data_IF_205878397550
#
_entry.id   IF_205878397550
#
_cell.length_a   1.000
_cell.length_b   1.000
_cell.length_c   1.000
_cell.angle_alpha   90.00
_cell.angle_beta   90.00
_cell.angle_gamma   90.00
#
_symmetry.space_group_name_H-M   'P 1'
#
loop_
_entity.id
_entity.type
_entity.pdbx_description
1 polymer ?
#
# COMPACT_ATOMS: atom_id res chain seq x y z
N UNK A 1 -0.77 2.13 11.89
CA UNK A 1 -2.36 1.80 12.43
C UNK A 1 -2.65 1.43 11.09
N UNK A 2 -3.28 0.01 11.24
CA UNK A 2 -3.76 -0.92 10.38
C UNK A 2 -5.23 -0.48 10.00
N UNK A 3 -5.88 -0.17 8.70
CA UNK A 3 -7.47 -0.76 8.52
C UNK A 3 -8.03 0.67 8.97
N UNK A 4 -7.79 1.87 10.06
CA UNK A 4 -8.48 2.62 10.69
C UNK A 4 -8.89 3.86 10.56
N UNK A 5 -10.00 4.38 9.63
CA UNK A 5 -10.44 5.42 8.67
C UNK A 5 -9.55 6.59 9.51
N UNK A 6 -9.42 7.31 8.43
CA UNK A 6 -8.51 8.98 8.87
C UNK A 6 -7.41 8.74 9.31
N UNK A 7 -6.68 7.57 9.29
CA UNK A 7 -5.32 7.46 10.69
C UNK A 7 -4.12 6.64 9.62
N UNK A 8 -4.65 5.59 8.69
CA UNK A 8 -4.24 4.50 8.07
C UNK A 8 -4.08 5.26 6.75
N UNK A 9 -2.87 5.25 6.32
CA UNK A 9 -2.52 5.66 4.51
C UNK A 9 -2.30 4.75 3.76
N UNK A 10 -2.13 3.46 3.96
CA UNK A 10 -2.14 3.14 2.84
C UNK A 10 -3.65 2.21 2.45
N UNK A 11 -3.74 2.71 1.17
CA UNK A 11 -5.37 2.25 0.63
C UNK A 11 -6.57 2.38 1.24
N UNK A 12 -6.86 3.01 2.29
CA UNK A 12 -7.89 3.64 2.93
C UNK A 12 -8.87 4.04 1.44
N UNK A 13 -10.32 3.66 1.63
CA UNK A 13 -11.34 3.86 0.58
C UNK A 13 -11.81 5.12 1.03
N UNK A 14 -12.01 5.93 -0.14
CA UNK A 14 -13.04 7.13 -0.32
C UNK A 14 -13.96 6.70 0.32
N UNK A 15 -14.51 7.25 1.99
CA UNK A 15 -16.25 7.56 1.76
C UNK A 15 -17.20 8.12 0.25
N UNK A 16 -18.52 7.44 0.01
CA UNK A 16 -18.94 7.45 -0.71
C UNK A 16 -18.86 9.11 -1.29
N UNK A 17 -19.75 9.51 -0.08
CA UNK A 17 -19.76 11.08 -0.52
C UNK A 17 -18.61 12.19 -0.65
N UNK A 18 -17.57 11.88 0.08
CA UNK A 18 -16.31 12.38 -0.31
C UNK A 18 -16.32 12.22 -1.52
N UNK A 19 -16.33 10.85 -2.26
CA UNK A 19 -16.12 10.61 -3.35
C UNK A 19 -16.65 11.60 -4.77
N UNK A 20 -17.41 11.51 -4.15
CA UNK A 20 -18.95 12.14 -5.11
C UNK A 20 -18.55 13.89 -5.51
N UNK A 21 -18.14 14.33 -4.02
CA UNK A 21 -17.69 15.79 -3.61
C UNK A 21 -16.66 16.27 -4.51
N UNK A 22 -16.05 15.54 -4.87
CA UNK A 22 -14.44 15.28 -5.80
C UNK A 22 -14.79 15.95 -7.10
N UNK A 23 -13.83 17.09 -7.53
CA UNK A 23 -13.86 17.19 -8.55
C UNK A 23 -13.69 15.81 -9.90
N UNK A 24 -14.75 15.96 -10.85
CA UNK A 24 -14.07 14.94 -11.63
C UNK A 24 -13.23 14.30 -12.26
N UNK A 25 -11.80 14.90 -12.65
CA UNK A 25 -10.71 14.66 -12.41
C UNK A 25 -10.00 13.70 -11.68
N UNK A 26 -10.40 14.22 -10.16
CA UNK A 26 -9.92 13.32 -9.37
C UNK A 26 -10.65 12.28 -9.27
N UNK A 27 -11.94 12.20 -9.32
CA UNK A 27 -12.65 10.53 -9.40
C UNK A 27 -12.52 9.88 -10.23
N UNK A 28 -11.86 10.20 -11.55
CA UNK A 28 -11.41 9.19 -12.25
C UNK A 28 -10.03 8.83 -12.42
N UNK A 29 -9.22 9.68 -11.56
CA UNK A 29 -7.80 9.24 -10.75
C UNK A 29 -8.01 8.27 -10.43
N UNK A 30 -8.74 8.49 -9.22
CA UNK A 30 -8.91 7.60 -7.92
C UNK A 30 -9.60 6.30 -8.45
N UNK A 31 -10.85 6.06 -9.58
CA UNK A 31 -11.01 4.68 -10.41
C UNK A 31 -9.74 4.19 -10.93
N UNK A 32 -8.98 4.94 -11.75
CA UNK A 32 -7.79 4.15 -12.61
C UNK A 32 -6.96 3.76 -11.36
N UNK A 33 -6.64 4.52 -10.05
CA UNK A 33 -5.74 3.87 -9.49
C UNK A 33 -6.27 2.92 -8.44
N UNK A 34 -7.66 2.74 -7.97
CA UNK A 34 -8.08 1.75 -7.76
C UNK A 34 -8.64 0.27 -8.44
N UNK A 35 -8.64 0.49 -9.43
CA UNK A 35 -9.03 -0.31 -11.08
C UNK A 35 -7.46 -0.75 -11.29
N UNK A 36 -7.57 -0.72 -12.77
CA UNK A 36 -6.32 -1.07 -13.27
C UNK A 36 -5.15 -0.55 -13.56
N UNK A 37 -5.12 0.91 -12.26
CA UNK A 37 -3.72 1.72 -12.40
C UNK A 37 -3.11 1.85 -11.41
N UNK A 38 -3.60 0.25 -10.55
CA UNK A 38 -3.02 0.07 -9.34
C UNK A 38 -1.57 0.29 -8.40
N UNK A 39 -1.10 0.12 -9.98
CA UNK A 39 0.65 -0.32 -9.86
C UNK A 39 1.15 0.83 -9.67
N UNK A 40 0.31 2.15 -10.09
CA UNK A 40 0.72 3.43 -10.26
C UNK A 40 0.78 4.24 -8.61
N UNK A 41 -0.25 3.61 -7.59
CA UNK A 41 -0.55 4.12 -6.55
C UNK A 41 0.47 4.60 -5.43
N UNK A 42 1.94 3.98 -5.31
CA UNK A 42 2.72 3.71 -4.88
C UNK A 42 3.49 5.65 -5.10
N UNK A 43 3.37 5.41 -6.55
CA UNK A 43 4.23 7.05 -7.17
C UNK A 43 3.59 7.80 -6.50
N UNK A 44 1.92 7.69 -6.39
CA UNK A 44 1.28 8.95 -6.07
C UNK A 44 1.33 9.00 -4.81
N UNK A 45 1.06 8.41 -3.83
CA UNK A 45 1.48 8.03 -2.27
C UNK A 45 2.86 8.90 -2.05
N UNK A 46 3.87 8.12 -2.73
CA UNK A 46 5.74 8.68 -2.11
C UNK A 46 5.41 10.48 -2.62
N UNK A 47 5.23 10.69 -3.45
CA UNK A 47 5.23 12.25 -4.45
C UNK A 47 4.54 12.73 -3.10
N UNK A 48 3.23 12.51 -2.74
CA UNK A 48 2.61 13.24 -1.68
C UNK A 48 3.22 13.16 -0.57
N UNK A 49 3.25 12.05 -0.01
CA UNK A 49 3.66 11.97 1.60
C UNK A 49 5.28 12.14 2.47
N UNK A 50 6.20 11.89 1.24
CA UNK A 50 7.27 11.86 1.60
C UNK A 50 8.13 13.39 1.41
N UNK A 51 7.71 13.83 0.46
CA UNK A 51 8.40 15.47 0.45
C UNK A 51 7.89 16.40 1.05
N UNK A 52 6.81 16.17 2.01
CA UNK A 52 6.65 17.50 2.38
C UNK A 52 6.51 17.54 3.94
N UNK A 53 7.34 17.90 4.20
CA UNK A 53 7.72 18.42 6.29
C UNK A 53 6.55 18.84 6.92
N UNK A 54 5.22 19.03 6.24
CA UNK A 54 4.28 19.81 7.06
C UNK A 54 3.74 18.72 7.84
N UNK A 55 3.78 17.39 6.82
CA UNK A 55 3.08 15.98 7.15
C UNK A 55 3.80 15.09 8.76
N UNK A 56 4.98 16.04 9.11
CA UNK A 56 5.65 15.17 10.10
C UNK A 56 5.73 16.14 11.47
N UNK A 57 5.75 15.75 12.29
CA UNK A 57 6.03 16.28 13.65
C UNK A 57 7.03 17.47 13.74
N UNK A 58 6.72 18.28 14.15
CA UNK A 58 7.79 19.36 14.30
C UNK A 58 9.32 18.93 14.70
N UNK A 59 9.51 18.27 15.48
CA UNK A 59 10.93 17.74 16.20
C UNK A 59 11.29 16.83 14.98
N UNK A 60 10.64 16.68 14.17
CA UNK A 60 11.61 15.55 12.81
C UNK A 60 11.37 16.18 11.68
N UNK A 61 10.63 17.33 10.94
CA UNK A 61 10.64 18.32 10.01
C UNK A 61 12.64 18.90 9.57
N UNK A 62 12.90 18.70 10.48
CA UNK A 62 14.57 19.47 9.77
C UNK A 62 14.90 17.84 9.13
N UNK A 63 14.78 16.46 10.14
CA UNK A 63 15.40 15.10 9.57
C UNK A 63 14.79 14.90 8.25
N UNK A 64 13.62 15.48 7.82
CA UNK A 64 13.26 15.13 6.33
C UNK A 64 13.50 16.03 5.06
N UNK A 65 14.26 17.28 5.65
CA UNK A 65 14.56 18.38 4.73
C UNK A 65 15.89 17.90 4.68
N UNK A 66 16.62 17.50 5.18
CA UNK A 66 18.02 17.23 5.65
C UNK A 66 17.77 15.74 4.40
N UNK A 67 16.97 14.54 4.35
CA UNK A 67 16.53 13.43 3.99
C UNK A 67 16.69 13.76 2.40
N UNK A 68 15.59 14.76 2.11
CA UNK A 68 15.31 15.26 0.50
C UNK A 68 16.27 15.98 0.24
N UNK A 69 16.84 16.88 0.97
CA UNK A 69 18.36 16.95 0.61
C UNK A 69 19.28 16.33 -0.10
N UNK A 70 19.93 15.70 0.64
CA UNK A 70 20.80 14.35 0.74
C UNK A 70 20.27 13.68 -0.90
N UNK A 71 19.00 13.01 -0.92
CA UNK A 71 18.56 12.71 -2.30
C UNK A 71 18.73 13.63 -3.28
N UNK A 72 18.11 14.58 -3.42
CA UNK A 72 17.65 15.70 -4.69
C UNK A 72 19.66 15.89 -4.71
N UNK A 73 20.40 15.80 -4.03
CA UNK A 73 21.48 16.28 -4.21
C UNK A 73 22.30 15.13 -5.12
N UNK A 74 22.50 13.83 -4.25
CA UNK A 74 22.72 12.59 -4.94
C UNK A 74 22.23 12.56 -6.63
N UNK A 75 20.99 13.08 -6.60
CA UNK A 75 20.24 12.70 -7.94
C UNK A 75 20.81 13.58 -9.00
N UNK A 76 21.17 14.93 -8.74
CA UNK A 76 21.87 16.34 -9.37
C UNK A 76 23.21 15.55 -10.05
N UNK A 77 23.83 14.56 -9.03
CA UNK A 77 25.11 13.90 -9.41
C UNK A 77 24.53 12.68 -10.15
N UNK A 78 23.83 11.84 -9.74
CA UNK A 78 23.85 11.01 -10.65
C UNK A 78 23.05 10.70 -11.84
N UNK A 79 22.47 11.73 -12.01
CA UNK A 79 21.53 11.73 -13.66
C UNK A 79 22.41 12.30 -14.40
N UNK A 80 23.29 13.54 -14.43
CA UNK A 80 23.79 13.53 -15.68
C UNK A 80 25.14 12.89 -15.74
N UNK A 81 25.91 12.23 -14.41
CA UNK A 81 26.49 11.20 -14.80
C UNK A 81 25.96 10.07 -15.36
N UNK A 82 25.06 9.29 -15.03
CA UNK A 82 24.70 8.24 -15.78
C UNK A 82 24.57 8.59 -17.45
N UNK A 83 23.80 10.30 -17.76
CA UNK A 83 23.62 9.98 -18.95
C UNK A 83 24.73 10.29 -19.95
N UNK A 84 25.96 11.30 -19.65
CA UNK A 84 27.20 11.58 -20.09
C UNK A 84 27.78 10.34 -20.26
N UNK A 85 27.94 9.08 -19.44
CA UNK A 85 28.15 7.93 -19.46
C UNK A 85 27.99 6.97 -20.36
N UNK A 86 26.37 6.23 -20.46
CA UNK A 86 25.33 5.55 -21.12
C UNK A 86 23.89 6.65 -21.99
N UNK A 87 24.56 7.30 -21.77
CA UNK A 87 23.36 7.92 -22.81
C UNK A 87 22.13 8.35 -22.06
N UNK A 88 20.98 8.56 -22.82
CA UNK A 88 19.95 8.56 -22.04
C UNK A 88 19.01 7.37 -21.97
N UNK A 89 19.68 6.14 -22.98
CA UNK A 89 19.02 4.90 -22.74
C UNK A 89 19.55 4.61 -21.23
N UNK A 90 21.01 4.64 -20.93
CA UNK A 90 21.59 4.74 -19.45
C UNK A 90 20.25 5.23 -18.21
N UNK A 91 19.91 6.27 -18.10
CA UNK A 91 18.74 6.49 -17.61
C UNK A 91 18.09 5.51 -17.19
N UNK A 92 17.20 5.41 -18.64
CA UNK A 92 15.75 4.76 -19.06
C UNK A 92 16.45 3.35 -18.11
N UNK A 93 17.37 2.62 -18.38
CA UNK A 93 17.66 1.15 -18.44
C UNK A 93 17.68 0.72 -16.84
N UNK A 94 18.58 1.70 -16.30
CA UNK A 94 19.31 1.48 -14.93
C UNK A 94 18.70 2.25 -13.54
N UNK A 95 17.59 3.44 -14.05
CA UNK A 95 16.86 3.89 -13.40
C UNK A 95 15.68 3.74 -13.22
N UNK A 96 14.83 4.31 -14.31
CA UNK A 96 13.79 4.56 -14.63
C UNK A 96 12.52 3.24 -14.58
N UNK A 97 13.37 1.79 -15.26
CA UNK A 97 13.12 0.73 -15.41
C UNK A 97 13.22 0.21 -14.33
N UNK A 98 13.95 0.19 -13.39
CA UNK A 98 14.14 -0.36 -11.86
C UNK A 98 13.27 0.59 -10.99
N UNK A 99 12.98 1.43 -11.02
CA UNK A 99 12.28 2.25 -10.34
C UNK A 99 10.47 1.96 -10.65
N UNK A 100 10.47 1.58 -11.97
CA UNK A 100 8.80 1.27 -12.09
C UNK A 100 8.76 -0.31 -11.93
N UNK A 101 9.56 -1.01 -11.58
CA UNK A 101 9.46 -2.87 -11.32
C UNK A 101 9.18 -2.47 -9.82
N UNK A 102 10.06 -1.65 -8.99
CA UNK A 102 9.82 -1.42 -7.54
C UNK A 102 8.60 -1.01 -7.14
N UNK A 103 8.04 -0.29 -7.83
CA UNK A 103 6.66 0.54 -7.49
C UNK A 103 5.47 -0.33 -8.09
N UNK A 104 5.61 -0.69 -9.20
CA UNK A 104 4.75 -2.22 -10.01
C UNK A 104 4.29 -3.35 -8.53
N UNK A 105 5.58 -3.93 -7.60
CA UNK A 105 5.47 -4.89 -6.76
C UNK A 105 5.29 -3.87 -5.57
N UNK A 106 5.64 -2.90 -4.77
CA UNK A 106 5.96 -2.40 -3.87
C UNK A 106 3.58 -1.73 -3.62
N UNK A 107 3.31 -1.27 -5.13
CA UNK A 107 1.53 -1.09 -4.91
C UNK A 107 1.21 -2.56 -4.63
N UNK A 108 1.39 -3.45 -5.54
CA UNK A 108 0.81 -4.65 -5.27
C UNK A 108 0.65 -5.50 -4.03
N UNK A 109 2.22 -5.51 -3.18
CA UNK A 109 2.08 -5.77 -2.31
C UNK A 109 1.13 -5.35 -0.81
N UNK A 110 1.31 -4.07 -1.22
CA UNK A 110 0.84 -3.15 -0.06
C UNK A 110 -0.81 -2.93 -0.38
N UNK A 111 -1.57 -3.25 -1.65
CA UNK A 111 -2.51 -3.13 -1.96
C UNK A 111 -3.26 -4.48 -1.72
N UNK A 112 -2.58 -5.63 -1.63
CA UNK A 112 -2.91 -7.29 -1.33
C UNK A 112 -3.14 -7.08 0.45
N UNK A 113 -1.75 -6.77 1.10
CA UNK A 113 -1.39 -6.63 2.55
C UNK A 113 -2.84 -5.72 3.25
N UNK A 114 -3.24 -5.04 2.57
CA UNK A 114 -4.34 -3.96 3.23
C UNK A 114 -5.58 -4.09 2.71
N UNK A 115 -5.94 -4.87 1.25
CA UNK A 115 -7.11 -5.09 0.92
C UNK A 115 -7.73 -6.41 0.15
N UNK A 116 -8.63 -7.05 1.10
CA UNK A 116 -9.43 -8.10 0.61
C UNK A 116 -11.18 -7.67 0.60
N UNK A 117 -12.06 -8.33 0.00
CA UNK A 117 -13.07 -8.28 0.01
C UNK A 117 -14.03 -8.33 1.36
N UNK A 118 -13.31 -8.66 2.31
CA UNK A 118 -14.07 -9.22 3.69
C UNK A 118 -12.97 -8.81 4.69
N UNK A 119 -12.09 -7.75 4.56
CA UNK A 119 -11.13 -6.78 5.49
C UNK A 119 -11.92 -5.53 5.26
N UNK A 120 -12.26 -5.25 6.22
CA UNK A 120 -13.19 -3.72 6.60
C UNK A 120 -11.69 -2.79 7.24
N UNK A 121 -11.61 -1.44 6.77
CA UNK A 121 -11.41 0.01 7.40
C UNK A 121 -12.45 0.11 8.53
N UNK A 122 -12.60 0.39 9.73
CA UNK A 122 -13.27 0.63 10.67
C UNK A 122 -13.12 1.77 11.31
N UNK A 123 -14.22 3.09 11.05
CA UNK A 123 -14.07 3.66 11.65
C UNK A 123 -13.73 4.07 13.15
N UNK A 124 -13.33 5.63 13.35
CA UNK A 124 -12.32 5.63 14.71
C UNK A 124 -12.71 5.01 15.70
N UNK A 125 -14.02 5.00 15.70
CA UNK A 125 -15.32 4.97 16.91
C UNK A 125 -15.18 3.37 17.42
N UNK A 126 -15.11 2.49 16.41
CA UNK A 126 -15.53 1.28 16.38
C UNK A 126 -13.72 0.42 16.29
N UNK A 127 -12.57 1.28 15.75
CA UNK A 127 -11.74 0.33 15.47
C UNK A 127 -10.95 -0.20 16.62
N UNK A 128 -10.22 -1.81 17.33
CA UNK A 128 -9.98 -2.38 17.83
C UNK A 128 -8.43 -2.60 17.38
N UNK A 129 -7.38 -1.64 18.50
CA UNK A 129 -6.40 -2.46 18.08
C UNK A 129 -5.80 -3.80 17.66
N UNK A 130 -6.10 -4.89 19.05
CA UNK A 130 -5.62 -6.02 18.67
C UNK A 130 -6.40 -6.66 17.13
N UNK A 131 -7.53 -6.37 16.95
CA UNK A 131 -8.29 -7.18 16.26
C UNK A 131 -8.01 -6.14 14.37
N UNK A 132 -7.76 -5.38 14.24
CA UNK A 132 -6.90 -4.22 13.61
C UNK A 132 -5.59 -5.01 13.25
N UNK A 133 -4.80 -5.37 14.19
CA UNK A 133 -3.43 -5.56 13.72
C UNK A 133 -3.51 -7.04 13.46
N UNK A 134 -4.18 -8.32 13.38
CA UNK A 134 -4.41 -9.56 13.64
C UNK A 134 -5.50 -10.28 12.39
N UNK A 135 -6.34 -9.13 12.30
CA UNK A 135 -7.29 -9.72 10.87
C UNK A 135 -7.57 -8.38 10.04
N UNK A 136 -6.85 -7.11 10.17
CA UNK A 136 -7.06 -6.35 8.96
C UNK A 136 -5.82 -6.33 8.23
N UNK A 137 -5.49 -7.01 8.20
CA UNK A 137 -3.90 -7.67 7.12
C UNK A 137 -4.00 -8.72 6.81
N UNK A 138 -3.33 -9.18 4.94
CA UNK A 138 -3.89 -10.06 4.56
C UNK A 138 -2.03 -10.94 4.67
N UNK A 139 -1.68 -12.15 5.34
CA UNK A 139 -0.69 -12.44 4.90
C UNK A 139 -0.97 -13.43 3.45
N UNK A 140 -0.08 -13.10 2.44
CA UNK A 140 -0.05 -13.63 1.09
C UNK A 140 1.57 -14.46 0.69
N UNK A 141 1.11 -15.47 -0.07
CA UNK A 141 2.04 -16.26 -0.32
C UNK A 141 2.94 -15.65 -1.94
N UNK A 142 3.65 -15.28 -2.38
CA UNK A 142 4.09 -15.27 -3.46
C UNK A 142 4.61 -15.95 -4.28
N UNK A 143 4.42 -16.03 -5.23
CA UNK A 143 5.49 -17.23 -6.17
C UNK A 143 7.10 -16.78 -6.41
N UNK A 144 7.77 -17.36 -6.91
CA UNK A 144 9.13 -17.15 -7.73
C UNK A 144 10.43 -16.58 -6.33
N UNK A 145 10.66 -17.26 -5.36
CA UNK A 145 11.33 -16.71 -4.41
C UNK A 145 11.16 -15.26 -3.82
N UNK A 146 10.03 -14.01 -4.55
CA UNK A 146 9.95 -13.29 -4.21
C UNK A 146 9.91 -12.74 -2.27
N UNK A 147 9.46 -13.54 -2.11
CA UNK A 147 9.33 -13.84 -0.34
C UNK A 147 10.89 -13.58 0.38
N UNK A 148 12.06 -13.99 -0.52
CA UNK A 148 13.12 -13.83 -0.17
C UNK A 148 14.15 -13.27 -0.58
N UNK A 149 13.69 -12.24 -1.73
CA UNK A 149 14.17 -10.99 -2.12
C UNK A 149 13.53 -9.68 -1.74
N UNK A 150 12.35 -9.74 -1.31
CA UNK A 150 11.62 -8.87 -0.27
C UNK A 150 11.71 -8.81 1.04
N UNK A 151 12.63 -9.81 1.91
CA UNK A 151 12.94 -9.87 2.93
C UNK A 151 11.67 -10.13 3.98
N UNK A 152 10.89 -11.36 3.58
CA UNK A 152 10.11 -12.17 3.87
C UNK A 152 8.08 -11.44 4.06
N UNK A 153 8.33 -10.12 3.14
CA UNK A 153 7.45 -9.30 3.20
C UNK A 153 5.77 -9.95 2.89
N UNK A 154 5.94 -10.91 2.81
CA UNK A 154 4.52 -11.78 2.53
C UNK A 154 3.65 -12.36 4.34
N UNK A 155 5.13 -11.90 4.96
CA UNK A 155 4.33 -12.49 6.58
C UNK A 155 4.42 -10.75 7.20
N UNK A 156 3.08 -10.32 6.81
CA UNK A 156 2.61 -8.91 7.09
C UNK A 156 2.14 -9.15 8.41
N UNK A 157 1.31 -9.57 8.77
CA UNK A 157 0.54 -9.67 10.22
C UNK A 157 1.65 -9.57 11.56
N UNK A 158 2.59 -10.39 11.73
CA UNK A 158 3.82 -9.93 12.78
C UNK A 158 3.87 -8.50 12.75
N UNK A 159 4.32 -8.19 11.06
CA UNK A 159 5.28 -6.77 11.31
C UNK A 159 4.07 -5.74 11.97
N UNK A 160 2.61 -5.77 11.56
CA UNK A 160 2.02 -5.03 12.33
C UNK A 160 1.91 -5.31 13.73
N UNK A 161 1.55 -6.32 14.46
CA UNK A 161 2.31 -6.39 16.13
C UNK A 161 2.96 -5.81 16.44
N UNK A 162 4.37 -6.23 16.10
CA UNK A 162 5.50 -5.61 16.49
C UNK A 162 6.51 -5.30 15.29
N UNK A 163 7.07 -3.87 15.03
CA UNK A 163 7.85 -3.72 14.16
C UNK A 163 9.35 -3.77 14.62
N UNK A 164 9.80 -4.46 15.76
CA UNK A 164 10.98 -4.63 16.36
C UNK A 164 11.67 -6.12 15.95
N UNK A 165 10.55 -7.19 15.50
CA UNK A 165 10.70 -8.21 15.20
C UNK A 165 11.51 -8.35 13.99
N UNK A 166 12.59 -8.81 13.53
CA UNK A 166 13.38 -8.97 12.49
C UNK A 166 12.66 -10.26 10.94
N UNK A 167 12.97 -9.66 10.34
CA UNK A 167 12.50 -10.29 9.07
C UNK A 167 12.49 -12.14 9.17
N UNK A 168 14.06 -12.19 9.92
CA UNK A 168 14.69 -13.46 9.95
C UNK A 168 13.63 -14.43 10.80
N UNK A 169 12.98 -13.76 11.36
CA UNK A 169 12.18 -14.43 12.75
C UNK A 169 10.38 -13.98 12.53
N UNK A 170 10.23 -13.91 11.12
CA UNK A 170 8.63 -13.23 11.10
C UNK A 170 7.73 -14.93 10.39
N UNK A 171 8.80 -15.59 9.93
CA UNK A 171 8.18 -16.76 10.11
C UNK A 171 7.55 -17.20 11.24
N UNK A 172 8.47 -17.45 12.01
CA UNK A 172 8.55 -18.30 13.25
C UNK A 172 7.32 -17.74 14.01
N UNK A 173 7.59 -15.98 13.97
CA UNK A 173 6.16 -15.51 14.60
C UNK A 173 4.86 -15.77 14.11
N UNK A 174 4.98 -15.79 12.82
CA UNK A 174 3.33 -15.74 12.23
C UNK A 174 3.16 -17.59 12.65
N UNK A 175 4.12 -18.53 12.44
CA UNK A 175 3.75 -20.14 12.96
C UNK A 175 2.77 -19.65 14.39
N UNK A 176 3.94 -18.99 15.29
CA UNK A 176 2.87 -19.19 16.67
C UNK A 176 1.24 -18.39 16.53
N UNK A 177 1.47 -16.87 15.60
CA UNK A 177 -0.14 -16.81 15.79
C UNK A 177 -0.95 -17.79 15.06
N UNK A 178 -0.64 -18.76 14.24
CA UNK A 178 -1.27 -19.29 13.73
C UNK A 178 -1.84 -20.64 14.22
N UNK A 179 -0.76 -20.93 15.16
CA UNK A 179 -0.96 -21.93 16.60
C UNK A 179 -2.30 -21.56 17.66
N UNK A 180 -2.24 -20.07 17.86
CA UNK A 180 -2.72 -19.34 19.33
C UNK A 180 -4.06 -18.79 18.66
N UNK A 181 -4.43 -18.02 17.24
CA UNK A 181 -5.45 -17.05 16.42
C UNK A 181 -5.55 -17.75 15.24
N UNK A 182 -5.55 -18.77 14.61
CA UNK A 182 -5.54 -18.63 13.15
C UNK A 182 -6.57 -18.37 12.73
N UNK A 183 -7.59 -18.66 13.48
CA UNK A 183 -9.20 -18.32 13.40
C UNK A 183 -9.19 -16.87 12.94
N UNK A 184 -8.70 -16.23 13.32
CA UNK A 184 -8.63 -14.44 13.05
C UNK A 184 -7.48 -14.11 11.85
N UNK A 185 -6.51 -14.76 11.67
CA UNK A 185 -5.38 -14.67 10.59
C UNK A 185 -6.16 -14.52 8.82
N UNK A 186 -5.93 -13.65 8.66
CA UNK A 186 -6.21 -13.90 7.06
C UNK A 186 -5.30 -13.86 5.92
N UNK A 187 -5.07 -15.59 5.63
CA UNK A 187 -4.19 -15.68 4.63
C UNK A 187 -4.85 -16.21 3.12
N UNK A 188 -3.54 -16.24 2.17
CA UNK A 188 -4.45 -15.95 0.68
C UNK A 188 -2.95 -16.59 -0.17
N UNK A 189 -3.09 -16.87 -1.40
CA UNK A 189 -1.92 -16.74 -2.72
C UNK A 189 -2.41 -15.86 -3.54
N UNK A 190 -1.13 -15.37 -4.00
CA UNK A 190 -1.18 -13.99 -4.82
C UNK A 190 -1.48 -15.02 -5.70
N UNK A 191 -2.80 -14.09 -7.00
CA UNK A 191 -2.87 -14.70 -8.22
C UNK A 191 -3.94 -13.73 -8.99
N UNK A 192 -3.67 -13.63 -10.06
CA UNK A 192 -4.17 -12.83 -11.18
C UNK A 192 -5.94 -12.85 -10.58
N UNK A 193 -6.29 -13.78 -10.17
CA UNK A 193 -7.49 -13.80 -10.02
C UNK A 193 -7.66 -12.77 -8.92
N UNK A 194 -7.17 -13.01 -7.60
CA UNK A 194 -7.15 -12.08 -6.80
C UNK A 194 -7.16 -10.61 -6.59
N UNK A 195 -6.12 -10.33 -7.38
CA UNK A 195 -6.09 -8.91 -7.95
C UNK A 195 -7.32 -8.08 -8.93
N UNK A 196 -7.77 -9.16 -9.31
CA UNK A 196 -8.87 -8.97 -10.18
C UNK A 196 -10.29 -8.67 -9.39
N UNK A 197 -10.48 -9.61 -8.28
CA UNK A 197 -11.10 -9.23 -7.41
C UNK A 197 -10.84 -7.96 -6.28
N UNK A 198 -9.76 -7.82 -6.36
CA UNK A 198 -9.56 -6.55 -5.14
C UNK A 198 -9.87 -5.35 -6.46
N UNK A 199 -9.66 -5.22 -7.51
CA UNK A 199 -9.68 -4.76 -8.15
C UNK A 199 -10.85 -3.71 -8.74
N UNK A 200 -11.59 -5.12 -9.01
CA UNK A 200 -13.05 -5.01 -9.30
C UNK A 200 -14.27 -4.58 -8.26
N UNK A 201 -13.71 -5.25 -7.12
CA UNK A 201 -15.17 -4.98 -5.75
C UNK A 201 -14.64 -3.79 -4.60
N UNK A 202 -13.40 -3.91 -4.30
CA UNK A 202 -13.07 -3.00 -3.61
C UNK A 202 -12.55 -1.75 -3.53
N UNK A 203 -13.32 -0.95 -4.01
CA UNK A 203 -13.40 0.43 -4.34
C UNK A 203 -13.73 1.73 -3.34
N UNK A 204 -15.13 2.02 -2.90
CA UNK A 204 -15.71 2.82 -2.00
C UNK A 204 -15.83 2.06 -0.59
N UNK A 205 -15.49 2.93 0.28
CA UNK A 205 -15.57 2.36 2.14
C UNK A 205 -17.36 2.06 2.02
N UNK A 206 -18.07 1.51 2.74
CA UNK A 206 -18.86 0.65 2.75
C UNK A 206 -18.80 -0.29 4.14
N UNK A 207 -19.87 0.19 5.32
CA UNK A 207 -19.67 -0.07 6.79
C UNK A 207 -20.21 -1.73 6.90
N UNK A 208 -21.39 -1.95 5.97
CA UNK A 208 -21.22 -3.66 6.40
C UNK A 208 -20.64 -4.53 5.20
N UNK A 209 -20.84 -4.22 3.87
CA UNK A 209 -19.85 -5.18 3.31
C UNK A 209 -18.28 -4.93 3.36
N UNK A 210 -17.77 -4.08 4.33
CA UNK A 210 -16.46 -3.47 3.90
C UNK A 210 -15.81 -2.84 2.89
N UNK A 211 -16.95 -3.04 1.23
CA UNK A 211 -16.60 -1.78 0.21
C UNK A 211 -17.53 -1.73 -0.60
N UNK A 212 -17.77 -0.65 -1.21
CA UNK A 212 -18.46 -0.74 -2.47
C UNK A 212 -18.16 -0.45 -3.80
N UNK A 213 -18.57 -1.19 -4.72
CA UNK A 213 -17.87 -0.56 -6.19
C UNK A 213 -18.20 -0.02 -6.57
N UNK A 214 -17.34 0.88 -8.04
CA UNK A 214 -17.77 1.41 -8.46
C UNK A 214 -19.04 1.80 -9.52
N UNK A 215 -19.10 0.51 -9.78
CA UNK A 215 -20.29 -0.18 -10.66
C UNK A 215 -21.72 0.12 -9.77
N UNK A 216 -21.82 -0.96 -8.09
CA UNK A 216 -22.86 -0.71 -7.66
C UNK A 216 -23.20 0.72 -7.18
N UNK A 217 -22.21 1.74 -6.92
CA UNK A 217 -22.48 2.58 -6.67
C UNK A 217 -22.68 3.61 -7.42
N UNK A 218 -22.61 3.55 -9.00
CA UNK A 218 -23.32 4.34 -10.15
C UNK A 218 -24.58 3.65 -10.20
N UNK A 219 -24.89 2.48 -9.98
CA UNK A 219 -26.45 1.94 -10.30
C UNK A 219 -27.55 2.59 -8.73
N UNK A 220 -27.06 2.74 -7.78
CA UNK A 220 -27.68 3.12 -7.26
C UNK A 220 -28.30 5.30 -6.87
N UNK A 221 -27.59 5.12 -8.06
CA UNK A 221 -27.44 6.50 -8.58
C UNK A 221 -28.41 7.20 -9.66
N UNK A 222 -28.37 6.32 -10.48
CA UNK A 222 -28.84 6.28 -11.74
C UNK A 222 -30.35 5.88 -12.07
#
# INVERSE_FOLDING_TARGET
>A
YTNKMDVDNAWQPFRPELYDGMPKLIQQAYQGMRGRLWWLASIVHWAIMHFDPSRVEAKDRNKIKLSVAVVVGFAAIAFPLLIATLGFVGLVKFWLMPWLVYHFWMSTFTLVHHTAPDIDFQEPEQWHAAKAQLAGTVHCDYPLGVEWLCHQINVHIPHHLSTAIPSYNLRMAHESLRENWGAHLYESQFSWSLMKTITDQCHLYHSEECYQSFEAHHQLKG
#
